data_IF_174691182749
#
_entry.id   IF_174691182749
#
_cell.length_a   1.000
_cell.length_b   1.000
_cell.length_c   1.000
_cell.angle_alpha   90.00
_cell.angle_beta   90.00
_cell.angle_gamma   90.00
#
_symmetry.space_group_name_H-M   'P 1'
#
loop_
_entity.id
_entity.type
_entity.pdbx_description
1 polymer ?
#
# COMPACT_ATOMS: atom_id res chain seq x y z
N UNK A 1 9.65 -36.28 21.44
CA UNK A 1 8.98 -35.19 19.79
C UNK A 1 7.88 -35.63 19.26
N UNK A 2 7.05 -35.15 19.68
CA UNK A 2 5.48 -36.26 18.93
C UNK A 2 5.16 -35.07 18.17
N UNK A 3 5.41 -35.07 17.08
CA UNK A 3 4.76 -34.06 15.70
C UNK A 3 2.91 -33.97 15.95
N UNK A 4 2.15 -33.33 16.49
CA UNK A 4 0.42 -33.68 16.51
C UNK A 4 0.12 -33.30 15.06
N UNK A 5 0.14 -33.56 14.45
CA UNK A 5 -0.63 -33.46 13.19
C UNK A 5 -2.15 -33.52 13.17
N UNK A 6 -2.54 -32.23 13.42
CA UNK A 6 -4.28 -31.96 13.66
C UNK A 6 -4.82 -31.79 12.58
N UNK A 7 -5.21 -32.87 12.59
CA UNK A 7 -6.41 -32.91 11.10
C UNK A 7 -7.41 -31.77 11.06
N UNK A 8 -7.19 -30.94 10.23
CA UNK A 8 -8.39 -30.14 9.81
C UNK A 8 -10.28 -30.64 10.34
N UNK A 9 -10.86 -30.45 11.32
CA UNK A 9 -12.05 -30.69 11.47
C UNK A 9 -12.92 -29.97 10.79
N UNK A 10 -14.15 -31.21 10.10
CA UNK A 10 -15.22 -31.11 9.67
C UNK A 10 -15.90 -29.47 9.62
N UNK A 11 -16.83 -29.64 9.02
CA UNK A 11 -17.82 -28.57 8.52
C UNK A 11 -18.48 -27.50 9.84
N UNK A 12 -18.58 -26.09 9.58
CA UNK A 12 -18.51 -25.31 10.94
C UNK A 12 -19.67 -25.20 11.47
N UNK A 13 -20.88 -26.18 11.37
CA UNK A 13 -22.38 -25.85 12.36
C UNK A 13 -22.22 -27.43 13.37
N UNK A 14 -21.30 -27.90 13.86
CA UNK A 14 -21.47 -28.78 14.71
C UNK A 14 -20.45 -28.59 15.95
N UNK A 15 -19.56 -27.48 16.07
CA UNK A 15 -18.82 -27.22 17.03
C UNK A 15 -19.67 -26.30 18.07
N UNK A 16 -19.12 -27.05 19.30
CA UNK A 16 -19.93 -26.83 20.54
C UNK A 16 -19.14 -25.23 21.31
N UNK A 17 -20.30 -24.56 21.57
CA UNK A 17 -19.86 -23.02 22.11
C UNK A 17 -18.61 -23.09 22.74
N UNK A 18 -18.22 -24.03 23.89
CA UNK A 18 -17.02 -24.47 24.40
C UNK A 18 -15.86 -24.75 23.72
N UNK A 19 -15.86 -25.27 22.71
CA UNK A 19 -14.89 -25.26 21.67
C UNK A 19 -14.25 -24.13 20.95
N UNK A 20 -15.31 -23.53 20.90
CA UNK A 20 -15.03 -21.95 20.21
C UNK A 20 -14.37 -21.10 20.99
N UNK A 21 -15.09 -21.19 22.67
CA UNK A 21 -14.12 -20.44 23.58
C UNK A 21 -13.06 -20.55 23.80
N UNK A 22 -12.36 -22.24 23.67
CA UNK A 22 -11.18 -22.40 23.83
C UNK A 22 -10.26 -22.22 23.03
N UNK A 23 -10.51 -22.37 21.31
CA UNK A 23 -9.99 -22.00 20.52
C UNK A 23 -9.89 -20.50 20.72
N UNK A 24 -10.75 -19.40 20.87
CA UNK A 24 -10.56 -18.29 21.02
C UNK A 24 -9.76 -17.92 21.85
N UNK A 25 -9.87 -18.64 23.13
CA UNK A 25 -9.03 -17.93 24.12
C UNK A 25 -7.35 -18.76 24.14
N UNK A 26 -6.98 -19.91 23.14
CA UNK A 26 -5.61 -20.46 22.78
C UNK A 26 -5.07 -19.25 21.69
N UNK A 27 -6.07 -18.79 20.79
CA UNK A 27 -6.12 -17.76 19.73
C UNK A 27 -5.61 -16.47 20.27
N UNK A 28 -6.31 -16.08 21.45
CA UNK A 28 -5.52 -14.87 22.17
C UNK A 28 -4.16 -14.79 22.78
N UNK A 29 -4.08 -16.29 23.35
CA UNK A 29 -2.67 -16.52 24.32
C UNK A 29 -1.53 -15.92 23.07
N UNK A 30 -1.92 -15.69 21.49
CA UNK A 30 -0.58 -15.66 20.63
C UNK A 30 -0.65 -14.29 20.71
N UNK A 31 0.96 -13.87 20.90
CA UNK A 31 1.14 -12.47 20.68
C UNK A 31 1.07 -11.53 19.47
N UNK A 32 -0.08 -10.69 19.29
CA UNK A 32 -0.41 -9.79 18.02
C UNK A 32 1.06 -8.80 17.46
N UNK A 33 1.53 -8.54 16.82
CA UNK A 33 2.23 -7.32 16.60
C UNK A 33 1.76 -6.49 15.37
N UNK A 34 0.94 -5.23 15.54
CA UNK A 34 0.33 -4.31 14.80
C UNK A 34 1.79 -3.51 14.16
N UNK A 35 1.84 -3.60 13.15
CA UNK A 35 2.90 -3.32 12.06
C UNK A 35 2.45 -1.93 11.27
N UNK A 36 2.50 -0.42 11.65
CA UNK A 36 2.55 0.31 10.87
C UNK A 36 3.58 0.98 10.22
N UNK A 37 3.87 1.24 8.74
CA UNK A 37 4.87 2.20 8.25
C UNK A 37 4.24 3.47 7.98
N UNK A 38 4.78 4.50 8.54
CA UNK A 38 4.42 6.02 8.58
C UNK A 38 5.60 6.75 7.43
N UNK A 39 4.89 7.40 6.78
CA UNK A 39 5.63 8.55 5.82
C UNK A 39 4.43 9.90 5.67
N UNK A 40 5.25 10.98 6.49
CA UNK A 40 4.18 12.67 6.12
C UNK A 40 2.35 12.25 6.43
N UNK A 41 1.88 11.64 7.29
CA UNK A 41 0.95 11.17 7.64
C UNK A 41 0.64 11.45 9.46
N UNK A 42 -0.38 11.84 9.83
CA UNK A 42 -1.02 11.55 11.68
C UNK A 42 -1.34 9.83 11.34
N UNK A 43 -0.64 9.27 12.28
CA UNK A 43 -1.15 8.25 12.87
C UNK A 43 -1.75 7.86 14.34
N UNK A 44 -2.19 9.14 14.83
CA UNK A 44 -2.72 9.19 16.25
C UNK A 44 -3.84 8.05 16.21
N UNK A 45 -5.12 8.72 15.70
CA UNK A 45 -6.25 8.55 15.47
C UNK A 45 -6.20 7.21 15.90
N UNK A 46 -5.66 6.26 14.52
CA UNK A 46 -5.54 4.80 13.92
C UNK A 46 -5.31 4.13 14.98
N UNK A 47 -3.78 4.72 15.63
CA UNK A 47 -3.38 3.90 16.89
C UNK A 47 -4.19 3.91 17.80
N UNK A 48 -4.66 5.11 18.36
CA UNK A 48 -5.35 4.86 19.53
C UNK A 48 -6.32 3.75 19.53
N UNK A 49 -7.22 4.22 18.20
CA UNK A 49 -8.46 3.03 18.00
C UNK A 49 -7.87 1.59 17.96
N UNK A 50 -6.47 1.64 17.35
CA UNK A 50 -6.27 0.22 17.45
C UNK A 50 -5.94 -0.55 18.64
N UNK A 51 -5.44 0.62 19.75
CA UNK A 51 -4.80 0.08 20.85
C UNK A 51 -5.66 -0.15 21.99
N UNK A 52 -7.19 0.77 21.56
CA UNK A 52 -8.22 0.49 22.37
C UNK A 52 -8.57 -0.72 22.29
N UNK A 53 -8.98 -1.22 21.21
CA UNK A 53 -9.43 -2.74 20.80
C UNK A 53 -8.84 -3.78 21.31
N UNK A 54 -7.53 -3.49 21.30
CA UNK A 54 -6.38 -4.66 22.09
C UNK A 54 -6.60 -4.70 23.03
N UNK A 55 -6.81 -3.65 24.13
CA UNK A 55 -7.38 -3.94 25.52
C UNK A 55 -8.70 -4.10 25.77
N UNK A 56 -9.68 -3.78 25.32
CA UNK A 56 -11.12 -4.29 25.16
C UNK A 56 -11.16 -5.91 24.83
N UNK A 57 -10.58 -6.66 23.93
CA UNK A 57 -10.33 -7.64 23.21
C UNK A 57 -9.35 -8.67 24.30
N UNK A 58 -8.44 -7.85 25.72
CA UNK A 58 -7.60 -8.74 26.49
C UNK A 58 -6.54 -9.30 25.74
N UNK A 59 -6.07 -8.50 24.55
CA UNK A 59 -4.92 -9.57 23.84
C UNK A 59 -3.87 -9.18 24.42
N UNK A 60 -2.63 -10.69 24.30
CA UNK A 60 -1.48 -10.13 23.90
C UNK A 60 -1.01 -9.13 22.77
N UNK A 61 -0.14 -8.07 23.01
CA UNK A 61 -0.23 -7.13 21.93
C UNK A 61 0.68 -6.52 21.93
N UNK A 62 1.29 -5.93 20.71
CA UNK A 62 2.51 -4.71 20.89
C UNK A 62 1.80 -4.20 19.33
N UNK A 63 2.17 -2.36 19.32
CA UNK A 63 1.84 -1.81 18.12
C UNK A 63 3.06 -1.20 17.66
N UNK A 64 3.22 -1.32 16.93
CA UNK A 64 5.05 -0.42 16.21
C UNK A 64 4.64 0.26 15.38
N UNK A 65 5.27 1.27 15.24
CA UNK A 65 5.50 2.44 14.19
C UNK A 65 6.35 2.83 13.94
N UNK A 66 6.62 3.04 12.74
CA UNK A 66 8.51 3.37 11.99
C UNK A 66 7.94 4.16 11.39
N UNK A 67 8.62 5.65 11.32
CA UNK A 67 8.50 6.42 10.93
C UNK A 67 9.60 6.71 9.54
N UNK A 68 9.26 6.19 8.44
CA UNK A 68 10.15 6.14 7.51
C UNK A 68 10.79 7.54 6.93
N UNK A 69 11.28 8.36 7.90
CA UNK A 69 12.32 9.46 7.63
C UNK A 69 11.12 10.77 7.30
N UNK A 70 9.80 10.76 7.63
CA UNK A 70 9.10 12.00 7.36
C UNK A 70 10.30 13.46 7.70
N UNK A 71 11.01 13.67 8.63
CA UNK A 71 12.43 14.36 9.31
C UNK A 71 13.37 14.76 8.40
N UNK A 72 13.61 13.83 6.99
CA UNK A 72 13.91 14.20 6.12
C UNK A 72 13.90 15.00 4.92
N UNK A 73 15.25 15.65 4.73
CA UNK A 73 15.23 16.90 3.42
C UNK A 73 15.19 16.28 2.21
N UNK A 74 15.68 15.46 2.45
CA UNK A 74 15.58 14.41 0.50
C UNK A 74 14.46 13.74 0.42
N UNK A 75 13.74 14.36 -0.66
CA UNK A 75 12.50 13.92 -1.31
C UNK A 75 13.16 11.83 -1.18
N UNK A 76 12.36 10.91 -1.46
CA UNK A 76 12.30 9.99 -1.65
C UNK A 76 13.10 9.90 -3.19
N UNK A 77 13.82 8.82 -4.06
CA UNK A 77 14.16 8.93 -5.07
C UNK A 77 15.65 9.90 -5.53
N UNK A 78 15.61 10.73 -4.60
CA UNK A 78 16.72 11.51 -4.81
C UNK A 78 18.17 10.79 -4.83
N UNK A 79 18.22 9.61 -5.61
CA UNK A 79 19.95 9.24 -5.60
C UNK A 79 19.97 9.21 -7.22
N UNK A 80 21.02 10.13 -7.51
CA UNK A 80 21.80 10.42 -8.48
C UNK A 80 21.69 9.80 -9.85
N UNK A 81 20.91 10.41 -10.49
CA UNK A 81 21.13 10.33 -12.31
C UNK A 81 22.53 10.36 -12.50
N UNK A 82 22.53 9.22 -13.12
CA UNK A 82 24.10 9.34 -14.09
C UNK A 82 24.09 10.94 -14.68
N UNK A 83 25.25 11.58 -14.33
CA UNK A 83 25.64 12.79 -15.42
C UNK A 83 24.96 12.80 -16.39
N UNK A 84 23.94 13.34 -16.95
CA UNK A 84 24.24 14.10 -18.66
C UNK A 84 24.03 15.58 -18.71
N UNK A 85 25.06 15.78 -18.95
CA UNK A 85 25.07 16.82 -19.62
C UNK A 85 24.65 17.66 -20.58
N UNK A 86 22.93 18.33 -20.35
CA UNK A 86 22.66 18.82 -21.25
C UNK A 86 22.05 20.14 -20.65
N UNK A 87 23.12 21.24 -21.20
CA UNK A 87 22.32 22.82 -20.97
C UNK A 87 21.39 23.12 -21.32
N UNK A 88 20.18 23.30 -20.82
CA UNK A 88 19.16 24.16 -20.84
C UNK A 88 19.50 25.58 -21.22
N UNK A 89 18.25 26.37 -22.27
CA UNK A 89 18.48 27.69 -22.69
C UNK A 89 17.39 27.93 -21.68
N UNK A 90 18.45 29.59 -20.82
CA UNK A 90 17.74 30.41 -19.92
C UNK A 90 16.48 31.42 -21.09
N UNK A 91 15.37 31.17 -20.94
CA UNK A 91 14.39 32.52 -21.32
C UNK A 91 13.03 31.77 -21.70
N UNK A 92 12.50 32.18 -20.53
CA UNK A 92 11.12 32.59 -20.27
C UNK A 92 10.31 33.50 -19.47
N UNK A 93 9.49 34.53 -20.16
CA UNK A 93 9.14 35.65 -19.46
C UNK A 93 8.20 34.89 -17.73
N UNK A 94 8.64 35.66 -16.81
CA UNK A 94 7.46 35.75 -16.12
C UNK A 94 6.36 36.45 -16.19
N UNK A 95 5.16 35.81 -16.44
CA UNK A 95 3.75 36.85 -15.94
C UNK A 95 2.72 35.98 -15.81
N UNK A 96 2.45 36.62 -14.58
CA UNK A 96 0.73 36.55 -14.03
C UNK A 96 0.07 35.45 -13.31
N UNK A 97 -0.01 35.43 -12.40
CA UNK A 97 -1.05 35.03 -11.79
C UNK A 97 -0.92 33.47 -10.88
N UNK A 98 -0.45 33.30 -10.17
CA UNK A 98 -0.43 31.35 -9.55
C UNK A 98 -2.02 31.38 -9.17
N UNK A 99 -2.72 30.55 -9.19
CA UNK A 99 -3.61 30.33 -8.07
C UNK A 99 -3.63 29.95 -6.62
N UNK A 100 -3.60 30.16 -5.73
CA UNK A 100 -2.98 29.87 -4.51
C UNK A 100 -2.70 28.38 -4.06
N UNK A 101 -1.69 27.66 -3.81
CA UNK A 101 -1.10 26.23 -3.76
C UNK A 101 -1.87 25.98 -2.43
N UNK A 102 -2.67 24.64 -2.89
CA UNK A 102 -3.81 23.98 -2.40
C UNK A 102 -2.97 22.70 -2.41
N UNK A 103 -2.52 22.13 -1.26
CA UNK A 103 -1.44 20.99 -1.08
C UNK A 103 -0.30 20.53 -1.87
N UNK A 104 0.54 21.44 -2.26
CA UNK A 104 1.55 21.07 -2.71
C UNK A 104 2.55 21.20 -1.41
N UNK A 105 3.16 19.90 -1.27
CA UNK A 105 4.85 19.75 -0.02
C UNK A 105 4.58 20.33 1.18
N UNK A 106 4.23 19.37 1.65
CA UNK A 106 4.13 19.91 3.24
C UNK A 106 5.25 20.33 3.63
N UNK A 107 4.93 21.36 4.39
CA UNK A 107 6.30 21.69 4.32
C UNK A 107 7.29 21.43 5.40
N UNK A 108 8.41 21.56 6.02
CA UNK A 108 9.37 21.35 7.02
C UNK A 108 8.42 21.57 8.20
N UNK A 109 8.18 22.69 8.13
CA UNK A 109 7.54 23.14 9.44
C UNK A 109 6.01 21.64 9.60
N UNK A 110 5.46 21.73 8.45
CA UNK A 110 3.82 20.63 8.76
C UNK A 110 4.58 19.55 8.96
N UNK A 111 5.73 18.68 8.05
CA UNK A 111 6.44 17.49 8.55
C UNK A 111 6.83 17.39 9.92
N UNK A 112 7.93 18.50 10.79
CA UNK A 112 8.14 18.29 12.11
C UNK A 112 6.59 18.52 13.14
N UNK A 113 5.49 18.75 12.78
CA UNK A 113 4.33 19.14 13.54
C UNK A 113 4.14 17.65 13.18
N UNK A 114 3.84 17.01 12.53
CA UNK A 114 3.10 15.45 12.10
C UNK A 114 4.06 14.94 12.88
N UNK A 115 5.13 14.79 12.95
CA UNK A 115 6.20 13.95 13.34
C UNK A 115 5.98 13.80 15.07
N UNK A 116 6.19 15.17 15.60
CA UNK A 116 5.70 15.44 17.04
C UNK A 116 4.35 14.71 17.85
N UNK A 117 3.20 15.32 17.09
CA UNK A 117 1.85 14.73 16.97
C UNK A 117 2.10 13.18 17.09
N UNK A 118 2.43 12.34 16.19
CA UNK A 118 2.70 11.21 16.54
C UNK A 118 3.42 10.38 18.08
N UNK A 119 4.53 11.31 18.23
CA UNK A 119 5.07 11.14 19.65
C UNK A 119 4.12 10.90 20.71
N UNK A 120 3.04 11.30 20.27
CA UNK A 120 2.14 11.45 21.68
C UNK A 120 1.72 10.05 21.83
N UNK A 121 1.77 8.78 20.85
CA UNK A 121 1.38 7.56 20.82
C UNK A 121 2.42 6.49 21.74
N UNK A 122 3.46 7.40 21.89
CA UNK A 122 3.94 6.86 22.57
C UNK A 122 3.99 6.71 24.26
N UNK A 123 3.13 7.11 24.78
CA UNK A 123 2.16 7.45 26.03
C UNK A 123 1.04 6.39 26.36
N UNK A 124 0.67 5.36 25.02
CA UNK A 124 0.49 4.25 25.30
C UNK A 124 0.83 3.02 25.48
N UNK A 125 0.68 2.18 26.49
CA UNK A 125 1.10 1.08 26.78
C UNK A 125 1.38 0.08 25.88
N UNK A 126 2.65 -0.60 25.55
CA UNK A 126 2.53 -1.39 24.24
C UNK A 126 2.86 -0.63 22.85
N UNK A 127 2.69 0.15 22.70
CA UNK A 127 3.17 0.97 21.75
C UNK A 127 4.77 1.45 21.36
N UNK A 128 5.24 1.56 20.32
CA UNK A 128 6.31 1.63 19.94
C UNK A 128 6.53 2.99 19.06
N UNK A 129 7.38 4.32 18.88
CA UNK A 129 7.14 4.52 17.69
C UNK A 129 8.46 5.04 17.77
N UNK A 130 9.05 4.61 16.45
CA UNK A 130 10.47 4.72 15.56
C UNK A 130 10.34 5.40 14.92
N UNK A 131 11.69 6.60 14.53
CA UNK A 131 11.94 7.69 13.27
C UNK A 131 13.09 7.48 13.12
N UNK A 132 12.98 7.36 11.57
CA UNK A 132 14.43 7.11 11.17
C UNK A 132 14.45 8.12 10.60
N UNK A 133 16.26 8.34 10.40
CA UNK A 133 16.56 9.48 9.93
C UNK A 133 16.91 9.64 8.41
N UNK A 134 16.16 8.77 7.67
CA UNK A 134 15.90 8.57 6.24
C UNK A 134 14.78 7.54 5.92
N UNK A 135 14.14 8.39 4.66
CA UNK A 135 13.15 7.42 3.60
C UNK A 135 13.82 6.56 3.07
N UNK A 136 13.98 4.99 3.51
CA UNK A 136 13.86 3.71 2.47
C UNK A 136 13.38 2.78 1.50
N UNK A 137 12.06 3.40 2.02
CA UNK A 137 11.24 3.02 0.98
C UNK A 137 10.15 1.50 1.13
N UNK A 138 9.15 1.26 1.13
CA UNK A 138 7.67 0.65 0.95
C UNK A 138 8.45 -1.05 1.81
N UNK A 139 9.12 -1.27 0.90
CA UNK A 139 9.80 -2.77 1.24
C UNK A 139 10.86 -2.70 2.63
N UNK A 140 11.49 -1.75 2.57
CA UNK A 140 12.85 -1.97 3.65
C UNK A 140 12.37 -1.71 4.88
N UNK A 141 11.24 -0.94 5.28
CA UNK A 141 10.73 -0.16 6.27
C UNK A 141 9.43 -1.11 6.93
N UNK A 142 8.75 -2.17 6.05
CA UNK A 142 8.39 -3.23 6.37
C UNK A 142 8.85 -4.26 6.94
N UNK A 143 10.27 -4.56 6.24
CA UNK A 143 11.22 -5.72 6.50
C UNK A 143 12.05 -5.31 7.85
N UNK A 144 12.13 -3.91 8.18
CA UNK A 144 12.50 -2.72 9.72
C UNK A 144 11.59 -3.79 10.65
N UNK A 145 10.25 -3.14 10.20
CA UNK A 145 8.84 -3.90 10.96
C UNK A 145 9.05 -5.17 11.62
N UNK A 146 8.77 -5.76 10.79
CA UNK A 146 9.18 -7.39 10.97
C UNK A 146 10.85 -7.66 11.99
N UNK A 147 11.72 -7.39 11.39
CA UNK A 147 12.66 -7.12 12.96
C UNK A 147 12.32 -6.53 13.97
N UNK A 148 11.59 -5.53 14.11
CA UNK A 148 11.35 -5.01 15.60
C UNK A 148 10.24 -5.69 16.37
N UNK A 149 9.35 -6.67 15.60
CA UNK A 149 7.91 -7.36 16.17
C UNK A 149 8.70 -8.63 17.04
N UNK A 150 8.03 -9.29 17.81
CA UNK A 150 7.95 -10.10 18.91
C UNK A 150 7.17 -10.94 18.65
N UNK A 151 5.32 -10.68 18.20
CA UNK A 151 4.46 -11.61 18.44
C UNK A 151 4.89 -12.04 16.85
N UNK A 152 4.17 -13.46 17.32
CA UNK A 152 3.87 -14.66 15.87
C UNK A 152 3.01 -14.09 15.07
N UNK A 153 1.69 -13.57 15.16
CA UNK A 153 0.96 -12.86 14.11
C UNK A 153 1.13 -10.94 13.86
N UNK A 154 1.53 -11.17 12.69
CA UNK A 154 1.72 -9.77 12.31
C UNK A 154 1.13 -9.38 11.44
N UNK A 155 0.22 -8.28 11.85
CA UNK A 155 -1.06 -7.08 11.37
C UNK A 155 -0.33 -6.08 10.92
N UNK A 156 0.19 -5.79 9.35
CA UNK A 156 0.06 -4.66 8.60
C UNK A 156 -0.68 -4.14 8.25
N UNK A 157 -0.54 -2.68 8.81
CA UNK A 157 -1.68 -1.40 8.24
C UNK A 157 -0.74 -0.51 7.75
N UNK A 158 -1.06 0.13 6.82
CA UNK A 158 -0.39 1.93 6.54
C UNK A 158 -1.07 2.70 7.59
N UNK A 159 -0.35 3.75 8.15
CA UNK A 159 -0.50 4.42 9.04
C UNK A 159 -1.70 5.87 8.13
N UNK A 160 -1.82 6.17 7.09
CA UNK A 160 -3.00 6.47 6.21
C UNK A 160 -4.07 6.41 6.37
N UNK A 161 -4.19 5.13 6.51
CA UNK A 161 -5.91 5.02 7.09
C UNK A 161 -7.11 4.90 8.54
N UNK A 162 -8.06 4.63 8.16
CA UNK A 162 -8.48 4.90 9.46
C UNK A 162 -9.72 3.37 9.88
N UNK A 163 -9.99 3.58 11.02
CA UNK A 163 -10.65 2.68 11.33
C UNK A 163 -12.07 2.74 11.36
N UNK A 164 -13.02 2.14 11.24
CA UNK A 164 -14.83 2.30 11.85
C UNK A 164 -15.35 1.12 12.18
N UNK A 165 -14.77 0.55 11.94
CA UNK A 165 -15.64 -1.38 12.36
C UNK A 165 -14.91 -1.98 13.96
N UNK A 166 -15.88 -1.29 14.89
CA UNK A 166 -15.27 -1.61 16.40
C UNK A 166 -14.82 -3.00 16.87
N UNK A 167 -14.98 -3.93 16.25
CA UNK A 167 -14.78 -5.61 16.22
C UNK A 167 -13.65 -5.90 15.58
N UNK A 168 -13.00 -4.66 14.85
CA UNK A 168 -12.07 -5.00 13.60
C UNK A 168 -10.56 -5.75 14.73
N UNK A 169 -10.18 -5.75 15.53
CA UNK A 169 -8.99 -7.05 16.05
C UNK A 169 -9.49 -8.29 16.64
N UNK A 170 -10.68 -7.84 16.82
CA UNK A 170 -11.77 -9.25 17.44
C UNK A 170 -11.76 -10.28 16.28
N UNK A 171 -12.55 -9.27 14.66
CA UNK A 171 -12.56 -10.41 13.89
C UNK A 171 -10.71 -11.45 13.30
N UNK A 172 -9.51 -10.73 13.78
CA UNK A 172 -8.41 -10.92 12.92
C UNK A 172 -7.91 -11.94 14.98
N UNK A 173 -8.65 -11.64 15.75
CA UNK A 173 -7.98 -12.38 16.83
C UNK A 173 -8.87 -14.31 16.75
N UNK A 174 -9.87 -13.53 15.88
CA UNK A 174 -10.48 -15.44 15.87
C UNK A 174 -10.31 -16.18 14.69
N UNK A 175 -9.26 -15.69 13.64
CA UNK A 175 -9.18 -16.55 12.34
C UNK A 175 -8.11 -17.39 12.91
N UNK A 176 -8.11 -18.19 12.29
CA UNK A 176 -7.27 -19.33 12.24
C UNK A 176 -5.71 -19.61 11.02
N UNK A 177 -6.43 -18.98 10.29
CA UNK A 177 -5.67 -18.77 8.75
C UNK A 177 -3.89 -18.41 8.54
N UNK A 178 -3.29 -18.83 8.16
CA UNK A 178 -1.77 -18.35 7.78
C UNK A 178 -1.58 -17.34 7.84
N UNK A 179 -2.77 -16.77 6.82
CA UNK A 179 -2.73 -15.44 5.81
C UNK A 179 -4.05 -14.98 5.85
N UNK A 180 -4.27 -13.54 6.53
CA UNK A 180 -5.78 -13.07 6.16
C UNK A 180 -5.78 -11.54 6.49
N UNK A 181 -6.86 -11.60 4.76
CA UNK A 181 -6.72 -9.94 4.05
C UNK A 181 -8.42 -9.80 4.35
N UNK A 182 -8.52 -8.24 5.18
CA UNK A 182 -9.29 -7.52 5.70
C UNK A 182 -9.73 -7.12 4.08
N UNK A 183 -9.16 -6.17 3.52
CA UNK A 183 -9.61 -5.27 2.45
C UNK A 183 -9.53 -4.07 2.72
N UNK A 184 -9.87 -2.95 1.95
CA UNK A 184 -10.11 -1.40 2.20
C UNK A 184 -11.01 -1.37 1.21
N UNK A 185 -11.82 -0.08 2.10
CA UNK A 185 -13.11 0.68 1.77
C UNK A 185 -12.64 2.06 1.49
N UNK A 186 -13.48 2.74 0.55
CA UNK A 186 -12.94 3.88 0.07
C UNK A 186 -13.99 4.39 1.11
N UNK A 187 -13.40 6.02 1.77
CA UNK A 187 -14.24 6.29 2.65
C UNK A 187 -14.38 7.97 2.10
N UNK A 188 -14.66 8.68 3.15
CA UNK A 188 -14.28 10.46 2.66
C UNK A 188 -15.67 10.79 2.50
N UNK A 189 -16.01 12.35 1.89
CA UNK A 189 -17.08 12.79 1.48
C UNK A 189 -16.65 13.23 -0.29
N UNK A 190 -17.80 12.68 -0.80
CA UNK A 190 -17.69 12.48 -2.15
C UNK A 190 -17.64 13.86 -3.10
N UNK A 191 -18.62 14.66 -2.19
CA UNK A 191 -18.65 16.56 -2.63
C UNK A 191 -17.13 16.95 -3.07
N UNK A 192 -16.06 16.43 -1.81
CA UNK A 192 -14.98 16.77 -1.34
C UNK A 192 -13.67 16.61 -2.44
N UNK A 193 -13.75 14.92 -2.71
CA UNK A 193 -12.97 14.10 -3.22
C UNK A 193 -13.62 14.21 -5.28
N UNK A 194 -15.04 14.77 -5.50
CA UNK A 194 -15.07 14.86 -7.21
C UNK A 194 -14.13 14.80 -7.69
N UNK A 195 -13.62 15.80 -7.71
CA UNK A 195 -12.51 16.54 -8.69
C UNK A 195 -10.86 15.66 -8.66
N UNK A 196 -10.81 14.68 -7.58
CA UNK A 196 -9.64 13.86 -6.91
C UNK A 196 -9.39 12.41 -8.30
N UNK A 197 -8.45 12.64 -9.11
CA UNK A 197 -8.29 11.23 -9.79
C UNK A 197 -7.77 9.89 -9.12
N UNK A 198 -7.19 9.77 -7.77
CA UNK A 198 -7.05 8.84 -7.09
C UNK A 198 -8.22 8.16 -6.89
N UNK A 199 -8.70 9.44 -5.79
CA UNK A 199 -10.66 9.20 -5.52
C UNK A 199 -11.48 8.44 -6.53
N UNK A 200 -11.10 8.84 -7.83
CA UNK A 200 -12.54 8.34 -8.83
C UNK A 200 -11.43 6.86 -8.86
N UNK A 201 -10.22 6.58 -9.47
CA UNK A 201 -9.90 5.58 -9.37
C UNK A 201 -10.19 4.33 -9.07
N UNK A 202 -9.79 4.74 -7.12
CA UNK A 202 -9.98 3.97 -5.93
C UNK A 202 -11.35 3.35 -6.34
N UNK A 203 -12.16 4.18 -6.38
CA UNK A 203 -13.72 4.14 -6.26
C UNK A 203 -14.37 2.76 -7.47
N UNK A 204 -13.87 3.00 -8.54
CA UNK A 204 -14.00 2.54 -10.06
C UNK A 204 -13.26 1.13 -9.79
N UNK A 205 -12.39 0.89 -9.66
CA UNK A 205 -11.47 0.10 -9.95
C UNK A 205 -11.08 -1.01 -8.65
N UNK A 206 -10.85 -0.51 -7.42
CA UNK A 206 -10.03 -0.79 -6.42
C UNK A 206 -10.90 -1.11 -5.33
N UNK A 207 -12.19 -0.15 -4.97
CA UNK A 207 -12.84 0.04 -3.75
C UNK A 207 -14.04 -1.37 -3.94
N UNK A 208 -14.18 -1.69 -5.17
CA UNK A 208 -15.56 -2.70 -5.76
C UNK A 208 -15.52 -3.51 -5.74
N UNK A 209 -14.30 -4.01 -5.11
CA UNK A 209 -14.08 -6.09 -4.89
C UNK A 209 -14.54 -6.57 -3.21
N UNK A 210 -15.51 -7.41 -3.56
CA UNK A 210 -16.03 -8.25 -2.50
C UNK A 210 -15.23 -9.17 -2.41
N UNK A 211 -15.58 -9.35 -1.32
CA UNK A 211 -14.82 -10.63 -0.22
C UNK A 211 -14.62 -11.81 -1.50
N UNK A 212 -15.69 -12.34 -2.22
CA UNK A 212 -16.03 -13.46 -2.58
C UNK A 212 -14.93 -12.86 -3.88
N UNK A 213 -14.88 -11.76 -4.83
CA UNK A 213 -13.96 -11.43 -5.61
C UNK A 213 -12.37 -11.69 -5.56
N UNK A 214 -12.21 -11.11 -4.52
CA UNK A 214 -10.96 -11.12 -3.56
C UNK A 214 -10.23 -12.39 -3.29
N UNK A 215 -11.09 -13.46 -3.26
CA UNK A 215 -10.84 -15.10 -2.65
C UNK A 215 -10.71 -15.24 -3.96
N UNK A 216 -11.47 -15.05 -5.33
CA UNK A 216 -11.53 -15.77 -6.72
C UNK A 216 -9.76 -15.23 -7.01
N UNK A 217 -8.92 -14.31 -6.24
CA UNK A 217 -7.48 -13.98 -6.58
C UNK A 217 -7.40 -13.75 -5.49
N UNK A 218 -6.36 -14.63 -4.69
CA UNK A 218 -6.57 -15.14 -3.23
C UNK A 218 -5.18 -14.17 -2.86
N UNK A 219 -4.38 -13.94 -4.07
CA UNK A 219 -2.92 -13.67 -3.79
C UNK A 219 -3.01 -12.21 -4.25
N UNK A 220 -4.08 -11.54 -4.51
CA UNK A 220 -3.84 -10.20 -5.06
C UNK A 220 -4.71 -9.61 -3.48
N UNK A 221 -4.56 -7.79 -3.88
CA UNK A 221 -4.80 -7.05 -2.55
C UNK A 221 -4.08 -7.23 -1.43
N UNK A 222 -2.41 -7.19 -1.46
CA UNK A 222 -1.76 -7.38 -0.41
C UNK A 222 -1.35 -6.21 0.18
N UNK A 223 -1.40 -5.32 0.03
CA UNK A 223 -0.65 -3.98 0.54
C UNK A 223 -0.57 -3.51 1.20
N UNK A 224 -1.79 -3.58 2.36
CA UNK A 224 -2.21 -3.54 3.52
C UNK A 224 -3.30 -3.85 4.05
N UNK A 225 -3.46 -4.25 5.36
CA UNK A 225 -4.52 -4.74 5.91
C UNK A 225 -4.70 -6.03 6.04
N UNK A 226 -3.04 -6.82 6.35
CA UNK A 226 -2.92 -8.05 5.85
C UNK A 226 -2.11 -8.56 7.25
N UNK A 227 -2.93 -9.75 8.12
CA UNK A 227 -2.49 -10.39 9.00
C UNK A 227 -1.61 -11.68 8.29
N UNK A 228 -0.47 -11.75 8.86
CA UNK A 228 0.10 -12.91 8.23
C UNK A 228 1.01 -13.67 9.37
N UNK A 229 1.03 -15.02 9.73
CA UNK A 229 1.83 -15.81 10.86
C UNK A 229 3.14 -15.75 10.46
N UNK A 230 4.28 -15.26 11.37
CA UNK A 230 5.85 -15.41 11.23
C UNK A 230 6.19 -16.05 10.35
N UNK A 231 5.94 -17.75 10.84
CA UNK A 231 6.55 -18.89 10.08
C UNK A 231 6.31 -18.81 8.76
N UNK A 232 5.59 -18.14 7.84
CA UNK A 232 5.06 -18.18 6.65
C UNK A 232 5.04 -16.81 6.35
N UNK A 233 5.69 -15.49 6.91
CA UNK A 233 6.37 -14.42 6.27
C UNK A 233 7.87 -14.58 5.98
N UNK A 234 8.61 -15.73 7.07
CA UNK A 234 10.03 -15.17 6.92
C UNK A 234 10.62 -13.90 7.26
N UNK A 235 11.97 -14.13 7.11
CA UNK A 235 12.50 -12.38 8.36
C UNK A 235 12.67 -11.57 7.10
N UNK A 236 12.76 -11.42 6.25
CA UNK A 236 12.88 -10.29 4.98
C UNK A 236 11.49 -10.61 3.44
N UNK A 237 10.67 -10.63 3.99
CA UNK A 237 9.05 -10.68 3.54
C UNK A 237 9.32 -9.97 1.91
N UNK A 238 9.56 -8.91 2.12
CA UNK A 238 9.95 -7.93 1.01
C UNK A 238 11.01 -7.72 0.19
N UNK A 239 10.90 -7.55 -1.29
CA UNK A 239 12.37 -7.10 -1.85
C UNK A 239 12.74 -5.91 -1.82
N UNK A 240 13.62 -5.44 -1.11
CA UNK A 240 14.38 -4.08 -1.47
C UNK A 240 14.77 -3.73 -2.73
N UNK A 241 15.32 -4.45 -2.90
CA UNK A 241 15.56 -4.46 -4.55
C UNK A 241 14.43 -3.08 -5.26
N UNK A 242 13.00 -3.18 -4.71
CA UNK A 242 11.74 -2.31 -5.15
C UNK A 242 12.00 -1.26 -3.95
N UNK A 243 13.06 0.14 -4.34
CA UNK A 243 13.10 0.61 -3.37
C UNK A 243 12.21 2.05 -4.11
N UNK A 244 11.71 2.32 -5.06
CA UNK A 244 10.58 2.87 -5.83
C UNK A 244 9.37 2.24 -5.48
N UNK A 245 8.03 3.28 -5.95
CA UNK A 245 6.86 3.12 -5.66
C UNK A 245 5.99 1.78 -6.21
N UNK A 246 5.79 0.88 -6.01
CA UNK A 246 4.55 -0.15 -6.33
C UNK A 246 5.41 -1.22 -6.71
N UNK A 247 4.21 -2.19 -6.69
CA UNK A 247 4.54 -4.32 -7.30
C UNK A 247 4.90 -4.59 -5.79
N UNK A 248 5.31 -3.87 -4.56
CA UNK A 248 6.20 -5.01 -3.41
C UNK A 248 4.82 -5.81 -3.05
N UNK A 249 3.76 -5.59 -2.98
CA UNK A 249 2.69 -6.58 -2.51
C UNK A 249 2.50 -7.76 -3.62
N UNK A 250 2.76 -7.13 -4.53
CA UNK A 250 2.61 -7.73 -5.90
C UNK A 250 3.62 -8.93 -5.96
N UNK A 251 4.79 -8.84 -5.39
CA UNK A 251 5.62 -10.06 -5.58
C UNK A 251 5.54 -10.75 -4.30
N UNK A 252 5.01 -10.12 -3.53
CA UNK A 252 4.61 -11.03 -1.86
C UNK A 252 3.76 -12.30 -2.12
N UNK A 253 2.27 -11.48 -2.66
CA UNK A 253 1.86 -12.10 -3.68
C UNK A 253 2.07 -13.25 -4.02
N UNK A 254 2.89 -13.27 -5.28
CA UNK A 254 4.03 -14.20 -6.44
C UNK A 254 4.30 -15.05 -5.16
N UNK A 255 5.25 -14.54 -4.49
CA UNK A 255 5.97 -15.80 -3.86
C UNK A 255 4.91 -16.79 -2.82
N UNK A 256 3.68 -15.86 -1.89
CA UNK A 256 2.85 -16.81 -1.37
C UNK A 256 2.25 -18.04 -2.49
N UNK A 257 2.27 -17.80 -3.51
CA UNK A 257 1.13 -18.06 -4.83
C UNK A 257 2.37 -19.43 -5.21
N UNK A 258 3.64 -19.55 -4.85
CA UNK A 258 4.66 -20.17 -5.39
C UNK A 258 4.52 -21.09 -3.77
N UNK A 259 4.76 -20.80 -2.65
CA UNK A 259 5.27 -21.73 -1.57
C UNK A 259 3.11 -22.21 -0.79
N UNK A 260 2.37 -22.15 -2.16
CA UNK A 260 0.73 -22.67 -2.14
C UNK A 260 0.42 -22.09 -0.80
N UNK A 261 0.61 -21.04 -0.16
CA UNK A 261 0.09 -20.53 0.99
C UNK A 261 -1.18 -20.21 0.65
N UNK A 262 -1.97 -20.92 2.19
CA UNK A 262 -3.49 -20.47 1.91
C UNK A 262 -3.93 -19.07 2.26
N UNK A 263 -4.33 -18.32 1.40
CA UNK A 263 -4.61 -16.98 2.10
C UNK A 263 -6.35 -16.71 2.38
N UNK A 264 -6.99 -16.78 3.62
CA UNK A 264 -8.55 -15.92 3.43
C UNK A 264 -8.42 -14.78 3.28
N UNK A 265 -9.41 -14.32 2.43
CA UNK A 265 -10.16 -12.65 2.44
C UNK A 265 -11.34 -12.76 3.46
N UNK A 266 -11.40 -11.70 4.00
CA UNK A 266 -12.95 -11.62 5.18
C UNK A 266 -13.15 -9.92 5.50
N UNK A 267 -14.62 -9.78 5.74
CA UNK A 267 -14.96 -8.56 5.77
C UNK A 267 -14.39 -7.95 6.82
N UNK A 268 -13.36 -7.02 7.00
CA UNK A 268 -12.77 -6.45 7.99
C UNK A 268 -12.15 -5.59 7.14
N UNK A 269 -12.51 -4.47 6.45
CA UNK A 269 -11.65 -3.42 5.88
C UNK A 269 -11.37 -2.33 6.81
N UNK A 270 -10.45 -2.02 6.33
CA UNK A 270 -9.80 -0.19 7.11
C UNK A 270 -9.92 0.63 5.79
N UNK A 271 -10.69 1.86 6.18
CA UNK A 271 -10.96 3.21 5.74
C UNK A 271 -9.88 3.26 4.99
N UNK A 272 -9.74 3.86 3.76
CA UNK A 272 -9.36 5.02 2.77
C UNK A 272 -9.71 6.80 2.44
N UNK A 273 -9.31 7.40 3.34
CA UNK A 273 -9.56 9.01 3.27
C UNK A 273 -9.16 9.79 3.05
N UNK A 274 -8.49 10.04 3.08
CA UNK A 274 -7.38 11.07 2.38
C UNK A 274 -6.36 10.88 0.89
N UNK A 275 -6.69 11.80 0.18
CA UNK A 275 -6.00 11.32 -1.51
C UNK A 275 -5.22 12.96 -1.26
N UNK A 276 -4.27 12.55 -1.78
CA UNK A 276 -3.29 13.32 -2.12
C UNK A 276 -3.84 13.60 -4.10
N UNK A 277 -3.12 15.29 -3.91
CA UNK A 277 -3.38 15.76 -5.54
C UNK A 277 -3.40 14.99 -6.63
N UNK A 278 -3.89 15.60 -7.50
CA UNK A 278 -3.57 14.60 -8.88
C UNK A 278 -2.24 14.77 -9.34
N UNK A 279 -1.89 15.77 -9.11
CA UNK A 279 0.17 15.94 -9.58
C UNK A 279 0.84 15.10 -9.02
N UNK A 280 0.73 15.14 -7.84
CA UNK A 280 1.45 13.97 -6.95
C UNK A 280 0.69 12.32 -7.39
N UNK A 281 -0.26 11.93 -6.98
CA UNK A 281 -0.37 10.66 -7.59
C UNK A 281 -0.13 10.44 -8.96
N UNK A 282 -0.42 11.35 -10.01
CA UNK A 282 0.35 10.86 -11.63
C UNK A 282 1.60 10.62 -11.64
N UNK A 283 2.45 11.56 -10.74
CA UNK A 283 3.93 11.60 -10.42
C UNK A 283 4.08 9.86 -9.70
N UNK A 284 3.50 9.77 -9.21
CA UNK A 284 3.81 8.16 -8.11
C UNK A 284 3.38 7.19 -9.10
N UNK A 285 2.19 7.22 -10.36
CA UNK A 285 1.91 6.48 -10.85
C UNK A 285 2.89 6.39 -12.14
N UNK A 286 3.60 7.03 -12.67
CA UNK A 286 4.66 7.29 -13.34
C UNK A 286 6.01 6.56 -12.67
N UNK A 287 6.17 6.31 -11.39
CA UNK A 287 7.32 5.87 -10.53
C UNK A 287 6.73 4.37 -10.41
N UNK A 288 5.25 4.10 -10.26
CA UNK A 288 5.18 3.05 -10.09
C UNK A 288 5.51 1.82 -11.79
N UNK A 289 5.18 2.73 -12.77
CA UNK A 289 5.31 2.69 -14.08
C UNK A 289 6.72 1.98 -14.29
N UNK A 290 7.69 3.13 -13.86
CA UNK A 290 9.28 2.78 -14.19
C UNK A 290 9.75 1.52 -13.37
N UNK A 291 9.21 1.35 -11.83
CA UNK A 291 9.28 0.04 -11.21
C UNK A 291 9.14 -1.31 -11.85
N UNK A 292 7.45 -1.43 -12.54
CA UNK A 292 7.11 -2.69 -13.24
C UNK A 292 8.20 -2.84 -14.51
N UNK A 293 8.62 -1.30 -15.34
CA UNK A 293 9.54 -1.71 -16.00
C UNK A 293 10.76 -2.41 -15.82
N UNK A 294 11.49 -2.01 -14.59
CA UNK A 294 12.58 -2.40 -14.33
C UNK A 294 12.65 -4.19 -13.43
N UNK A 295 11.14 -4.36 -13.33
CA UNK A 295 11.03 -5.74 -12.90
C UNK A 295 10.01 -6.31 -13.74
N UNK A 296 9.97 -5.97 -14.75
CA UNK A 296 8.55 -6.90 -15.76
C UNK A 296 9.10 -8.66 -15.86
N UNK A 297 10.23 -8.82 -15.63
CA UNK A 297 10.59 -10.25 -15.62
C UNK A 297 9.53 -10.69 -15.01
N UNK A 298 10.02 -10.45 -13.42
CA UNK A 298 9.50 -11.14 -12.09
C UNK A 298 7.86 -10.84 -12.24
N UNK A 299 7.36 -9.50 -12.58
CA UNK A 299 6.51 -9.36 -12.94
C UNK A 299 5.12 -9.75 -14.14
N UNK A 300 5.95 -10.75 -14.97
CA UNK A 300 5.18 -11.06 -16.31
C UNK A 300 3.74 -11.98 -15.88
N UNK A 301 2.85 -11.73 -16.31
CA UNK A 301 1.45 -12.64 -15.62
C UNK A 301 1.10 -11.95 -14.45
N UNK A 302 1.42 -10.97 -13.83
CA UNK A 302 1.23 -10.16 -12.03
C UNK A 302 0.49 -9.16 -12.75
N UNK A 303 0.83 -8.21 -14.02
CA UNK A 303 0.29 -7.33 -14.16
C UNK A 303 -0.53 -7.02 -15.66
N UNK A 304 -1.64 -6.63 -15.31
CA UNK A 304 -2.35 -6.50 -16.69
C UNK A 304 -2.21 -5.49 -17.83
N UNK A 305 -1.68 -4.81 -17.13
CA UNK A 305 -0.71 -3.53 -17.92
C UNK A 305 0.76 -3.67 -18.74
N UNK A 306 1.23 -4.91 -18.17
CA UNK A 306 2.51 -5.61 -18.87
C UNK A 306 1.95 -6.49 -19.86
N UNK A 307 0.77 -7.16 -19.46
CA UNK A 307 0.04 -8.38 -20.39
C UNK A 307 0.16 -7.73 -21.66
N UNK A 308 -0.93 -6.42 -21.64
CA UNK A 308 -0.94 -5.62 -22.39
C UNK A 308 -0.21 -5.14 -23.56
N UNK A 309 1.04 -4.67 -22.79
CA UNK A 309 2.22 -3.85 -23.20
C UNK A 309 2.68 -4.87 -24.06
N UNK A 310 3.28 -6.24 -23.73
CA UNK A 310 3.98 -7.37 -24.29
C UNK A 310 3.09 -7.38 -25.39
N UNK A 311 1.40 -7.75 -25.61
CA UNK A 311 0.77 -7.87 -26.48
C UNK A 311 1.00 -7.12 -27.53
N UNK A 312 0.89 -5.74 -27.71
CA UNK A 312 0.99 -5.02 -28.36
C UNK A 312 2.29 -4.86 -28.51
N UNK A 313 3.79 -4.82 -28.28
CA UNK A 313 4.68 -5.33 -29.03
C UNK A 313 4.69 -6.38 -29.64
N UNK A 314 4.07 -7.77 -29.05
CA UNK A 314 4.12 -8.53 -30.00
C UNK A 314 3.19 -8.87 -31.76
N UNK A 315 2.72 -7.84 -31.90
CA UNK A 315 1.79 -7.31 -32.70
C UNK A 315 2.86 -5.80 -33.54
N UNK A 316 3.79 -5.83 -32.73
CA UNK A 316 4.36 -4.97 -33.75
C UNK A 316 3.85 -3.30 -33.90
N UNK A 317 2.98 -3.34 -33.27
CA UNK A 317 1.78 -1.71 -32.74
C UNK A 317 2.84 -0.73 -32.14
N UNK A 318 3.77 -1.00 -31.10
CA UNK A 318 4.48 -0.05 -30.33
C UNK A 318 4.63 1.51 -30.87
N UNK A 319 5.25 1.50 -32.35
CA UNK A 319 5.56 2.48 -32.93
C UNK A 319 4.20 4.14 -33.10
N UNK A 320 3.40 3.36 -33.64
CA UNK A 320 1.78 3.50 -33.52
C UNK A 320 1.37 4.21 -31.78
N UNK A 321 1.74 3.60 -30.91
CA UNK A 321 1.21 3.84 -29.26
C UNK A 321 2.37 5.09 -28.65
N UNK A 322 3.54 4.71 -29.26
CA UNK A 322 4.54 6.07 -29.23
C UNK A 322 4.37 7.67 -29.99
N UNK A 323 3.75 7.44 -30.89
CA UNK A 323 2.94 8.26 -31.29
C UNK A 323 2.11 9.27 -30.83
N UNK A 324 1.46 8.38 -30.82
CA UNK A 324 -0.37 8.23 -29.79
C UNK A 324 0.37 9.48 -28.87
N UNK A 325 1.43 8.61 -27.61
CA UNK A 325 2.04 9.35 -27.01
C UNK A 325 2.63 10.53 -27.00
N UNK A 326 3.21 10.98 -28.31
CA UNK A 326 3.64 11.96 -28.49
C UNK A 326 2.69 13.12 -28.84
N UNK A 327 1.68 13.20 -29.46
CA UNK A 327 0.33 13.62 -29.63
C UNK A 327 -0.33 14.37 -28.62
N UNK A 328 -0.40 13.22 -27.66
CA UNK A 328 -2.35 13.08 -26.56
C UNK A 328 -1.25 12.96 -25.58
N UNK A 329 -0.51 12.85 -25.00
CA UNK A 329 0.14 12.93 -23.58
C UNK A 329 0.23 14.21 -22.81
N UNK A 330 0.72 14.96 -23.53
CA UNK A 330 0.52 16.41 -22.78
C UNK A 330 -1.26 17.37 -22.66
N UNK A 331 -2.04 16.82 -24.11
CA UNK A 331 -3.63 16.72 -23.92
C UNK A 331 -4.32 16.17 -22.33
N UNK A 332 -3.90 14.96 -22.61
CA UNK A 332 -4.53 14.18 -21.43
C UNK A 332 -3.99 13.81 -19.92
N UNK A 333 -2.98 14.68 -19.88
CA UNK A 333 -2.12 15.11 -19.01
C UNK A 333 -3.12 16.48 -17.95
N UNK A 334 -3.23 17.01 -19.20
CA UNK A 334 -3.81 18.42 -18.52
C UNK A 334 -5.31 17.91 -17.89
N UNK A 335 -6.20 16.95 -19.03
CA UNK A 335 -7.08 16.79 -18.65
C UNK A 335 -7.41 16.31 -16.81
N UNK A 336 -6.46 15.24 -16.60
CA UNK A 336 -6.24 14.04 -15.45
C UNK A 336 -5.29 15.16 -14.45
N UNK A 337 -5.22 16.65 -14.51
CA UNK A 337 -4.82 17.39 -13.80
C UNK A 337 -5.94 18.54 -13.08
N UNK A 338 -7.02 18.28 -13.71
CA UNK A 338 -7.99 19.31 -14.01
C UNK A 338 -9.30 18.84 -12.75
N UNK A 339 -9.82 19.64 -12.74
CA UNK A 339 -11.52 19.34 -11.84
C UNK A 339 -12.10 17.89 -11.97
N UNK A 340 -12.13 17.30 -13.47
CA UNK A 340 -12.75 16.48 -13.81
C UNK A 340 -12.32 15.35 -14.63
N UNK A 341 -10.95 14.88 -13.81
CA UNK A 341 -9.77 13.66 -14.24
C UNK A 341 -11.11 12.57 -14.92
N UNK A 342 -10.28 11.99 -15.92
CA UNK A 342 -10.73 10.74 -16.43
C UNK A 342 -10.32 9.48 -16.92
N UNK A 343 -11.07 8.46 -15.37
CA UNK A 343 -10.17 7.11 -15.37
C UNK A 343 -9.92 6.12 -16.49
N UNK A 344 -10.58 6.43 -17.44
CA UNK A 344 -10.53 6.16 -18.80
C UNK A 344 -9.08 6.44 -19.20
N UNK A 345 -9.13 8.16 -19.66
CA UNK A 345 -7.75 8.92 -20.05
C UNK A 345 -6.73 8.14 -18.86
N UNK A 346 -6.91 8.34 -17.98
CA UNK A 346 -6.09 7.38 -16.88
C UNK A 346 -5.23 6.39 -17.38
N UNK A 347 -6.23 5.40 -17.64
CA UNK A 347 -5.92 3.85 -17.68
C UNK A 347 -5.17 4.07 -19.55
N UNK A 348 -5.48 4.87 -20.43
CA UNK A 348 -5.26 5.22 -21.34
C UNK A 348 -3.74 5.52 -21.43
N UNK A 349 -3.89 6.67 -20.58
CA UNK A 349 -2.26 7.23 -20.09
C UNK A 349 -0.96 6.52 -19.51
N UNK A 350 -1.44 5.48 -18.46
CA UNK A 350 -0.41 4.61 -18.48
C UNK A 350 0.16 3.83 -19.05
N UNK A 351 -0.71 2.96 -19.83
CA UNK A 351 -0.36 2.61 -21.53
C UNK A 351 0.76 3.26 -22.12
N UNK A 352 0.31 4.16 -22.36
CA UNK A 352 1.13 4.95 -23.48
C UNK A 352 2.06 5.43 -23.02
N UNK A 353 2.29 5.77 -21.54
CA UNK A 353 3.67 6.09 -20.83
C UNK A 353 4.73 5.31 -20.87
N UNK A 354 3.98 3.86 -20.49
CA UNK A 354 4.89 2.94 -20.13
C UNK A 354 5.24 2.39 -21.52
N UNK A 355 4.63 2.26 -22.79
CA UNK A 355 5.18 1.85 -23.88
C UNK A 355 6.35 3.16 -24.26
N UNK A 356 6.06 4.17 -24.01
CA UNK A 356 6.88 5.49 -24.46
C UNK A 356 8.15 5.03 -23.71
N UNK A 357 7.98 4.95 -22.27
CA UNK A 357 9.44 4.94 -21.66
C UNK A 357 10.08 3.41 -22.11
N UNK A 358 9.74 2.41 -21.74
CA UNK A 358 9.97 1.27 -22.34
C UNK A 358 11.29 1.29 -23.63
N UNK A 359 10.88 1.99 -24.60
CA UNK A 359 11.75 2.28 -26.06
C UNK A 359 12.66 3.04 -25.59
N UNK A 360 12.27 4.17 -24.71
CA UNK A 360 13.51 4.96 -24.97
C UNK A 360 14.59 4.90 -23.48
N UNK A 361 14.20 3.14 -22.51
CA UNK A 361 15.08 3.12 -21.56
C UNK A 361 16.24 1.97 -22.15
N UNK A 362 16.11 1.17 -23.56
CA UNK A 362 16.46 0.45 -23.87
C UNK A 362 17.33 1.22 -24.87
#
# INVERSE_FOLDING_TARGET
MSTILISLPLEPDSVSVAYKEYVFNHLIAVMLSILLPVYNCSCVALVTELHRQCVECKADFEIIVADDGSLSSAPYGSLSAPDSSLSIPSSIPLNSSLPSPSAAVRSCTTRHSLVEENRSISSLPHVCYIIRDKNVGRSAIRNFLVTQAKGERLLFIDGDLALDNPSFIRNYLQTEWPVVVGGIVIGGNSDQWKGNLRYRYERQCEAINTVESRQSHPYQHLATNILVHRSVLGEQPYDEKINHYGYEDVLLGKRFQQQQVVIKHIENPVLFCDFEDNASYLAKTEEALRTLFTFRNELRGYSRLLDKAERIERLHLSPLFITAYKLFSEPIKKCLLGNKPNVFGFNVYKLLYYLHYTKNAI
#
